data_IF_317161057349
#
_entry.id   IF_317161057349
#
_cell.length_a   1.000
_cell.length_b   1.000
_cell.length_c   1.000
_cell.angle_alpha   90.00
_cell.angle_beta   90.00
_cell.angle_gamma   90.00
#
_symmetry.space_group_name_H-M   'P 1'
#
loop_
_entity.id
_entity.type
_entity.pdbx_description
1 polymer ?
#
# COMPACT_ATOMS: atom_id res chain seq x y z
N UNK A 1 -8.24 8.80 -9.32
CA UNK A 1 -7.15 9.68 -9.38
C UNK A 1 -6.29 9.64 -10.47
N UNK A 2 -6.18 10.89 -11.37
CA UNK A 2 -5.08 11.29 -12.72
C UNK A 2 -3.78 10.32 -11.83
N UNK A 3 -3.19 10.11 -13.50
CA UNK A 3 -1.46 9.88 -13.67
C UNK A 3 -0.94 10.69 -12.84
N UNK A 4 -0.80 11.83 -13.27
CA UNK A 4 -0.20 13.29 -12.69
C UNK A 4 -0.06 13.26 -11.28
N UNK A 5 -1.33 13.34 -10.45
CA UNK A 5 -1.79 13.99 -9.38
C UNK A 5 -1.08 12.35 -8.59
N UNK A 6 -1.02 11.10 -9.01
CA UNK A 6 -0.76 10.18 -8.28
C UNK A 6 1.06 9.88 -7.96
N UNK A 7 1.75 10.80 -9.04
CA UNK A 7 3.03 10.73 -9.05
C UNK A 7 3.43 11.76 -8.14
N UNK A 8 3.06 12.64 -7.55
CA UNK A 8 2.62 14.27 -7.22
C UNK A 8 2.93 13.45 -5.23
N UNK A 9 1.42 12.72 -5.05
CA UNK A 9 1.25 12.09 -3.72
C UNK A 9 2.42 11.31 -3.29
N UNK A 10 2.80 10.47 -4.15
CA UNK A 10 4.28 9.52 -3.89
C UNK A 10 5.49 10.56 -4.29
N UNK A 11 5.80 11.41 -4.90
CA UNK A 11 6.74 12.39 -4.05
C UNK A 11 6.25 13.04 -2.94
N UNK A 12 5.38 13.53 -2.68
CA UNK A 12 5.80 13.91 -1.30
C UNK A 12 5.74 12.97 -0.26
N UNK A 13 5.26 11.58 -0.07
CA UNK A 13 5.10 10.92 0.18
C UNK A 13 6.72 10.23 0.71
N UNK A 14 7.46 10.19 -0.37
CA UNK A 14 8.87 9.61 -0.46
C UNK A 14 9.69 10.90 0.35
N UNK A 15 9.50 11.98 0.24
CA UNK A 15 9.88 13.03 1.42
C UNK A 15 9.84 12.82 2.79
N UNK A 16 8.52 12.48 3.45
CA UNK A 16 7.83 12.77 4.35
C UNK A 16 8.22 11.27 5.09
N UNK A 17 8.13 9.80 4.23
CA UNK A 17 8.97 8.71 4.89
C UNK A 17 10.37 9.33 5.41
N UNK A 18 11.19 9.56 4.36
CA UNK A 18 12.97 9.63 5.15
C UNK A 18 12.86 10.83 6.05
N UNK A 19 11.63 11.80 6.30
CA UNK A 19 11.99 12.57 7.29
C UNK A 19 11.47 11.97 8.41
N UNK A 20 10.41 11.55 8.51
CA UNK A 20 9.95 10.02 9.42
C UNK A 20 10.76 9.08 10.07
N UNK A 21 11.65 8.38 9.40
CA UNK A 21 12.46 7.69 9.35
C UNK A 21 13.87 8.24 10.61
N UNK A 22 14.19 9.49 9.98
CA UNK A 22 15.28 10.07 10.57
C UNK A 22 14.87 10.52 11.88
N UNK A 23 13.33 11.36 11.87
CA UNK A 23 13.19 11.64 13.26
C UNK A 23 12.81 10.68 14.74
N UNK A 24 12.06 9.67 13.86
CA UNK A 24 12.12 8.38 14.94
C UNK A 24 12.89 7.65 14.95
N UNK A 25 13.76 7.07 14.20
CA UNK A 25 14.85 6.32 14.54
C UNK A 25 14.41 4.93 14.18
N UNK A 26 13.30 4.75 13.40
CA UNK A 26 12.26 3.81 13.33
C UNK A 26 13.39 2.28 12.39
N UNK A 27 13.00 1.40 12.57
CA UNK A 27 13.56 0.00 11.76
C UNK A 27 13.15 -0.19 10.79
N UNK A 28 12.11 0.32 10.36
CA UNK A 28 11.16 -0.08 9.45
C UNK A 28 9.55 1.13 9.19
N UNK A 29 9.63 1.00 7.82
CA UNK A 29 7.94 1.61 7.53
C UNK A 29 6.92 0.85 6.97
N UNK A 30 5.88 1.25 7.25
CA UNK A 30 4.96 1.08 5.64
C UNK A 30 3.87 1.97 5.48
N UNK A 31 4.09 1.89 4.00
CA UNK A 31 3.22 2.92 3.10
C UNK A 31 2.25 2.05 3.17
N UNK A 32 0.85 2.62 3.70
CA UNK A 32 -0.79 1.96 3.40
C UNK A 32 -1.31 2.96 2.79
N UNK A 33 -2.08 2.24 1.83
CA UNK A 33 -3.34 3.41 1.16
C UNK A 33 -4.15 2.20 1.17
N UNK A 34 -5.67 2.57 1.47
CA UNK A 34 -6.80 2.12 1.30
C UNK A 34 -7.77 2.35 0.64
N UNK A 35 -8.43 1.92 -0.32
CA UNK A 35 -9.38 1.78 -1.44
C UNK A 35 -10.96 1.31 -1.11
N UNK A 36 -12.07 2.12 -1.07
CA UNK A 36 -13.59 1.69 -0.11
C UNK A 36 -13.22 0.86 1.27
N UNK A 37 -14.97 0.24 1.43
CA UNK A 37 -14.71 -0.30 2.95
C UNK A 37 -14.16 -1.30 2.68
N UNK A 38 -14.34 -2.36 1.64
CA UNK A 38 -13.78 -3.82 1.65
C UNK A 38 -11.98 -3.67 1.83
N UNK A 39 -11.47 -3.03 1.49
CA UNK A 39 -10.31 -2.29 1.39
C UNK A 39 -9.76 -1.83 2.51
N UNK A 40 -10.53 -1.47 3.58
CA UNK A 40 -10.20 -0.76 4.78
C UNK A 40 -10.37 0.44 4.94
N UNK A 41 -10.80 1.68 3.93
CA UNK A 41 -11.20 2.66 4.19
C UNK A 41 -12.01 3.06 4.97
N UNK A 42 -11.88 4.09 6.14
CA UNK A 42 -12.48 4.46 6.79
C UNK A 42 -13.75 6.06 6.08
N UNK A 43 -12.20 6.63 5.49
CA UNK A 43 -12.50 8.33 5.44
C UNK A 43 -12.16 8.43 3.78
N UNK A 44 -13.66 8.96 2.92
CA UNK A 44 -13.54 9.32 1.82
C UNK A 44 -12.35 10.37 1.12
N UNK A 45 -11.67 10.19 1.54
CA UNK A 45 -10.59 11.29 0.96
C UNK A 45 -9.44 10.38 0.93
N UNK A 46 -8.53 10.83 -0.64
CA UNK A 46 -7.26 9.84 -0.78
C UNK A 46 -6.59 10.15 0.64
N UNK A 47 -5.91 9.36 1.46
CA UNK A 47 -4.96 9.53 2.06
C UNK A 47 -3.69 8.31 2.04
N UNK A 48 -2.87 8.37 2.31
CA UNK A 48 -1.30 7.52 2.66
C UNK A 48 -0.96 7.62 3.74
N UNK A 49 -1.31 6.39 4.52
CA UNK A 49 -0.16 5.99 5.82
C UNK A 49 0.93 6.71 5.37
N UNK A 50 1.81 6.48 6.35
CA UNK A 50 3.25 6.80 6.74
C UNK A 50 3.40 6.26 8.26
N UNK A 51 3.57 5.11 8.34
CA UNK A 51 3.96 3.98 10.03
C UNK A 51 4.79 3.77 10.14
N UNK A 52 5.95 4.39 11.08
CA UNK A 52 7.17 4.07 11.32
C UNK A 52 7.06 2.71 12.41
N UNK A 53 7.65 1.92 11.95
CA UNK A 53 7.93 0.47 12.70
C UNK A 53 8.98 -0.02 13.59
N UNK A 54 8.56 -0.34 14.41
CA UNK A 54 9.87 -0.88 15.62
C UNK A 54 9.42 -2.30 16.29
N UNK A 55 10.60 -3.08 16.33
CA UNK A 55 10.37 -4.54 16.48
C UNK A 55 9.41 -4.43 18.02
N UNK A 56 8.43 -5.03 17.60
CA UNK A 56 7.21 -5.58 18.92
C UNK A 56 6.27 -4.86 18.47
N UNK A 57 6.35 -3.54 18.14
CA UNK A 57 4.96 -2.25 18.06
C UNK A 57 3.40 -3.01 17.83
N UNK A 58 3.75 -3.93 17.84
CA UNK A 58 2.37 -5.06 18.10
C UNK A 58 1.50 -4.82 16.99
N UNK A 59 1.75 -3.93 15.59
CA UNK A 59 0.75 -3.97 14.59
C UNK A 59 1.19 -5.16 13.46
N UNK A 60 0.02 -5.59 13.17
CA UNK A 60 0.01 -6.88 12.27
C UNK A 60 -0.80 -6.49 10.99
N UNK A 61 0.28 -6.72 10.16
CA UNK A 61 -0.70 -6.71 8.59
C UNK A 61 -0.95 -8.32 7.97
N UNK A 62 -2.00 -9.07 8.22
CA UNK A 62 -2.13 -10.21 8.21
C UNK A 62 -2.41 -10.37 6.48
N UNK A 63 -1.77 -11.26 5.91
CA UNK A 63 -1.81 -12.00 4.75
C UNK A 63 -1.90 -13.31 4.81
N UNK A 64 -3.29 -13.97 4.71
CA UNK A 64 -3.18 -15.20 5.03
C UNK A 64 -2.67 -15.76 3.48
N UNK A 65 -1.75 -16.55 3.75
CA UNK A 65 -1.12 -17.44 2.33
C UNK A 65 -1.93 -18.65 1.86
N UNK A 66 -2.17 -18.04 -0.07
CA UNK A 66 -2.80 -18.71 -0.43
C UNK A 66 -1.61 -19.38 -1.88
N UNK A 67 -1.91 -20.69 -1.80
CA UNK A 67 -0.85 -21.31 -3.04
C UNK A 67 -2.04 -21.96 -3.87
N UNK A 68 -2.32 -20.71 -4.86
CA UNK A 68 -3.16 -21.33 -5.87
C UNK A 68 -2.84 -22.05 -7.29
N UNK A 69 -3.31 -22.58 -7.66
CA UNK A 69 -2.78 -23.31 -9.41
C UNK A 69 -2.16 -22.48 -10.31
N UNK A 70 -1.04 -22.75 -10.87
CA UNK A 70 -0.81 -21.71 -12.19
C UNK A 70 -1.26 -20.97 -12.81
N UNK A 71 -2.43 -22.28 -13.50
CA UNK A 71 -3.74 -22.05 -14.21
C UNK A 71 -4.30 -20.51 -13.69
N UNK A 72 -4.78 -20.67 -12.43
CA UNK A 72 -5.67 -19.73 -12.06
C UNK A 72 -5.22 -18.58 -11.81
N UNK A 73 -3.59 -18.24 -10.89
CA UNK A 73 -2.80 -17.11 -11.74
C UNK A 73 -2.38 -16.53 -13.46
N UNK A 74 -2.47 -17.35 -14.13
CA UNK A 74 -2.43 -17.26 -15.66
C UNK A 74 -3.86 -16.27 -16.07
N UNK A 75 -4.61 -16.84 -15.66
CA UNK A 75 -6.72 -16.90 -15.80
C UNK A 75 -6.48 -15.07 -15.30
N UNK A 76 -6.15 -14.95 -14.32
CA UNK A 76 -6.63 -13.14 -13.51
C UNK A 76 -5.59 -12.63 -13.87
N UNK A 77 -4.16 -13.07 -14.13
CA UNK A 77 -3.58 -11.86 -14.86
C UNK A 77 -3.90 -11.78 -16.57
N UNK A 78 -4.52 -12.24 -17.31
CA UNK A 78 -4.56 -12.33 -18.46
C UNK A 78 -6.05 -11.02 -18.27
N UNK A 79 -7.04 -11.81 -17.64
CA UNK A 79 -8.32 -10.55 -17.16
C UNK A 79 -7.40 -9.55 -16.74
N UNK A 80 -7.08 -9.09 -16.11
CA UNK A 80 -6.25 -7.92 -15.41
C UNK A 80 -5.46 -7.02 -16.58
N UNK A 81 -5.07 -7.87 -17.41
CA UNK A 81 -4.40 -7.55 -18.65
C UNK A 81 -5.27 -6.62 -19.74
N UNK A 82 -6.41 -7.68 -19.90
CA UNK A 82 -7.54 -7.07 -20.73
C UNK A 82 -8.27 -5.64 -19.67
N UNK A 83 -8.24 -5.46 -18.83
CA UNK A 83 -9.15 -4.67 -18.53
C UNK A 83 -8.03 -3.24 -17.97
N UNK A 84 -6.34 -3.28 -18.48
CA UNK A 84 -5.96 -2.51 -18.54
C UNK A 84 -5.52 -1.14 -20.12
N UNK A 85 -6.27 -2.08 -21.19
CA UNK A 85 -6.28 -1.55 -22.53
C UNK A 85 -6.92 0.21 -22.59
#
# INVERSE_FOLDING_TARGET
>A
MDEALAGECFRVATRIAKAVRKATGCAGLNLFQANEAAGFQTVYHFHLHVLPRHAGDGLKLVWPTRNPPREALDRMAGEIRAALA
#
